data_IF_818530077226
#
_entry.id   IF_818530077226
#
_cell.length_a   1.000
_cell.length_b   1.000
_cell.length_c   1.000
_cell.angle_alpha   90.00
_cell.angle_beta   90.00
_cell.angle_gamma   90.00
#
_symmetry.space_group_name_H-M   'P 1'
#
loop_
_entity.id
_entity.type
_entity.pdbx_description
1 polymer ?
#
# COMPACT_ATOMS: atom_id res chain seq x y z
N UNK A 1 -9.20 -19.37 0.01
CA UNK A 1 -9.84 -18.46 -0.90
C UNK A 1 -10.55 -17.04 -0.67
N UNK A 2 -11.06 -17.04 0.39
CA UNK A 2 -11.99 -15.62 0.84
C UNK A 2 -10.06 -14.57 1.21
N UNK A 3 -9.22 -15.35 1.54
CA UNK A 3 -8.10 -14.48 2.17
C UNK A 3 -7.49 -13.73 0.77
N UNK A 4 -7.45 -14.74 -0.38
CA UNK A 4 -6.54 -14.66 -1.34
C UNK A 4 -7.40 -13.52 -2.27
N UNK A 5 -8.75 -13.77 -1.89
CA UNK A 5 -9.29 -12.82 -2.72
C UNK A 5 -9.63 -10.73 -2.33
N UNK A 6 -9.48 -11.15 -0.84
CA UNK A 6 -9.74 -10.00 -0.11
C UNK A 6 -8.29 -9.25 -0.11
N UNK A 7 -7.31 -10.12 -0.19
CA UNK A 7 -5.88 -9.40 -0.82
C UNK A 7 -6.03 -8.66 -1.72
N UNK A 8 -6.36 -9.90 -3.22
CA UNK A 8 -6.29 -9.04 -4.44
C UNK A 8 -7.26 -7.81 -4.47
N UNK A 9 -8.77 -7.80 -3.96
CA UNK A 9 -8.68 -6.54 -3.43
C UNK A 9 -8.56 -5.52 -3.24
N UNK A 10 -7.76 -5.80 -2.16
CA UNK A 10 -7.30 -4.86 -1.22
C UNK A 10 -5.85 -4.13 -1.97
N UNK A 11 -5.04 -4.79 -3.14
CA UNK A 11 -3.84 -4.39 -3.94
C UNK A 11 -4.81 -3.73 -4.94
N UNK A 12 -5.98 -3.83 -5.47
CA UNK A 12 -6.48 -3.07 -6.24
C UNK A 12 -7.27 -1.94 -6.08
N UNK A 13 -7.23 -1.64 -4.82
CA UNK A 13 -8.33 -0.87 -4.13
C UNK A 13 -7.21 0.17 -3.95
N UNK A 14 -6.28 -0.19 -3.31
CA UNK A 14 -4.95 0.56 -2.97
C UNK A 14 -4.08 1.46 -4.25
N UNK A 15 -3.77 0.22 -5.35
CA UNK A 15 -3.23 0.79 -6.47
C UNK A 15 -4.36 1.81 -7.06
N UNK A 16 -5.43 2.00 -7.51
CA UNK A 16 -6.74 2.95 -7.48
C UNK A 16 -6.48 4.04 -6.88
N UNK A 17 -6.13 4.15 -5.47
CA UNK A 17 -6.27 5.40 -4.85
C UNK A 17 -4.73 6.01 -5.25
N UNK A 18 -3.43 5.36 -5.36
CA UNK A 18 -1.94 5.96 -5.33
C UNK A 18 -2.22 6.47 -6.80
N UNK A 19 -2.99 5.39 -8.05
CA UNK A 19 -2.98 5.98 -9.37
C UNK A 19 -3.83 8.05 -8.98
N UNK A 20 -4.44 7.71 -8.29
CA UNK A 20 -5.19 8.97 -8.37
C UNK A 20 -4.30 10.13 -7.73
N UNK A 21 -3.56 9.54 -6.32
CA UNK A 21 -2.67 10.75 -5.89
C UNK A 21 -1.53 11.11 -6.96
N UNK A 22 -1.34 10.15 -7.87
CA UNK A 22 -0.37 10.34 -8.51
C UNK A 22 -0.70 11.55 -9.64
N UNK A 23 -2.27 11.17 -10.15
CA UNK A 23 -2.69 12.25 -11.01
C UNK A 23 -3.01 13.60 -10.52
N UNK A 24 -3.27 13.51 -9.54
CA UNK A 24 -3.40 15.09 -8.69
C UNK A 24 -1.90 15.75 -8.23
N UNK A 25 -1.12 14.88 -8.16
CA UNK A 25 0.28 15.49 -7.65
C UNK A 25 1.55 15.24 -9.38
N UNK A 26 0.47 15.60 -10.97
CA UNK A 26 1.23 15.79 -11.31
C UNK A 26 2.51 16.62 -12.19
N UNK A 27 1.63 18.23 -11.60
CA UNK A 27 2.13 18.75 -11.51
C UNK A 27 3.58 19.26 -11.38
N UNK A 28 3.46 18.64 -9.34
CA UNK A 28 4.70 18.42 -8.59
C UNK A 28 5.68 17.54 -9.02
N UNK A 29 5.49 16.11 -9.64
CA UNK A 29 6.08 15.23 -10.24
C UNK A 29 6.83 16.17 -11.70
N UNK A 30 6.17 16.57 -12.55
CA UNK A 30 6.28 16.73 -13.56
C UNK A 30 7.80 18.35 -13.29
N UNK A 31 7.36 19.25 -12.51
CA UNK A 31 8.43 19.85 -11.69
C UNK A 31 9.60 19.35 -11.39
N UNK A 32 9.30 18.58 -10.25
CA UNK A 32 10.82 17.66 -10.24
C UNK A 32 11.78 16.66 -11.29
N UNK A 33 10.80 16.78 -11.88
CA UNK A 33 11.36 15.77 -13.26
C UNK A 33 12.93 17.38 -14.20
N UNK A 34 11.40 18.88 -13.92
CA UNK A 34 11.88 19.48 -14.90
C UNK A 34 13.54 19.97 -13.95
N UNK A 35 13.40 20.00 -12.74
CA UNK A 35 14.85 20.38 -11.83
C UNK A 35 16.15 19.11 -12.01
N UNK A 36 15.97 18.00 -12.72
CA UNK A 36 16.48 16.80 -12.87
C UNK A 36 16.64 15.59 -12.22
N UNK A 37 15.67 15.73 -11.41
CA UNK A 37 15.06 14.55 -10.81
C UNK A 37 15.03 12.91 -11.55
N UNK A 38 15.63 11.99 -11.10
CA UNK A 38 15.61 10.92 -11.90
C UNK A 38 14.21 10.31 -12.00
N UNK A 39 14.37 9.91 -13.28
CA UNK A 39 12.49 8.53 -13.33
C UNK A 39 12.92 7.16 -11.79
N UNK A 40 14.19 7.20 -11.65
CA UNK A 40 14.31 5.97 -10.22
C UNK A 40 14.06 6.49 -9.09
N UNK A 41 14.15 7.61 -8.88
CA UNK A 41 14.08 8.53 -7.88
C UNK A 41 12.60 8.46 -7.42
N UNK A 42 11.84 9.17 -8.62
CA UNK A 42 10.54 8.77 -8.04
C UNK A 42 9.85 8.03 -7.99
N UNK A 43 9.99 6.92 -8.74
CA UNK A 43 9.73 5.48 -8.62
C UNK A 43 9.79 4.94 -7.08
N UNK A 44 10.92 5.20 -6.60
CA UNK A 44 11.51 4.75 -5.34
C UNK A 44 10.80 5.82 -4.48
N UNK A 45 9.61 6.69 -4.89
CA UNK A 45 9.45 7.72 -3.69
C UNK A 45 7.90 6.60 -3.15
N UNK A 46 7.19 6.37 -4.24
CA UNK A 46 6.07 6.07 -4.50
C UNK A 46 6.38 4.58 -3.72
N UNK A 47 7.33 3.63 -4.24
CA UNK A 47 7.33 2.60 -3.63
C UNK A 47 7.46 2.49 -2.09
N UNK A 48 8.60 3.52 -1.67
CA UNK A 48 8.58 3.40 -0.19
C UNK A 48 7.58 4.23 0.11
N UNK A 49 6.39 5.01 -0.17
CA UNK A 49 5.32 5.57 0.37
C UNK A 49 3.84 4.54 0.63
N UNK A 50 4.09 3.30 -0.85
CA UNK A 50 3.32 2.25 -0.70
C UNK A 50 3.90 1.13 0.58
N UNK A 51 5.05 1.01 1.01
CA UNK A 51 6.03 -0.10 1.99
C UNK A 51 5.47 0.67 2.97
N UNK A 52 5.37 1.66 3.43
CA UNK A 52 5.02 2.57 5.14
C UNK A 52 3.75 2.42 4.92
N UNK A 53 2.80 2.56 4.14
CA UNK A 53 1.21 2.30 4.20
C UNK A 53 0.91 1.02 4.62
N UNK A 54 1.85 0.03 3.89
CA UNK A 54 1.26 -1.54 3.65
C UNK A 54 1.76 -1.54 5.24
N UNK A 55 3.13 -1.31 6.01
CA UNK A 55 3.48 -2.01 7.02
C UNK A 55 2.33 -1.35 8.12
N UNK A 56 2.10 -0.21 8.08
CA UNK A 56 0.91 0.66 8.74
C UNK A 56 -0.65 -0.58 9.04
N UNK A 57 -0.61 -0.84 7.68
CA UNK A 57 -1.75 -1.06 7.53
C UNK A 57 -1.91 -2.53 7.86
N UNK A 58 -0.90 -3.14 7.52
CA UNK A 58 -0.62 -4.76 8.12
C UNK A 58 -0.35 -4.41 9.61
N UNK A 59 -0.10 -3.78 10.33
CA UNK A 59 -0.41 -3.82 11.76
C UNK A 59 -1.09 -3.19 12.31
N UNK A 60 -1.78 -2.33 12.21
CA UNK A 60 -3.41 -2.29 12.55
C UNK A 60 -4.06 -2.95 12.18
N UNK A 61 -4.15 -3.82 10.59
CA UNK A 61 -5.38 -5.35 10.76
C UNK A 61 -4.67 -6.09 12.01
N UNK A 62 -3.23 -6.54 12.11
CA UNK A 62 -3.22 -7.70 12.90
C UNK A 62 -3.76 -6.94 14.41
N UNK A 63 -3.88 -5.68 14.61
CA UNK A 63 -4.22 -5.39 16.24
C UNK A 63 -5.79 -5.62 16.27
N UNK A 64 -6.67 -5.34 14.86
CA UNK A 64 -8.37 -5.70 15.04
C UNK A 64 -8.67 -6.68 14.81
N UNK A 65 -7.36 -7.54 13.93
CA UNK A 65 -7.65 -9.51 14.22
C UNK A 65 -7.83 -9.95 15.44
N UNK A 66 -6.74 -9.77 16.41
CA UNK A 66 -6.70 -9.92 17.55
C UNK A 66 -7.43 -9.70 18.50
N UNK A 67 -8.03 -8.58 18.49
CA UNK A 67 -8.95 -7.83 19.06
C UNK A 67 -10.45 -8.90 18.91
N UNK A 68 -10.65 -8.62 17.44
CA UNK A 68 -11.95 -9.97 17.12
C UNK A 68 -11.85 -11.21 17.42
N UNK A 69 -10.68 -11.61 17.44
CA UNK A 69 -10.51 -13.22 17.92
C UNK A 69 -11.07 -12.86 19.15
N UNK A 70 -10.18 -12.07 20.16
CA UNK A 70 -10.52 -12.24 21.83
C UNK A 70 -11.78 -12.11 21.61
N UNK A 71 -12.35 -11.23 21.29
CA UNK A 71 -13.90 -10.91 21.05
C UNK A 71 -14.76 -11.84 21.50
N UNK A 72 -14.63 -12.82 19.92
CA UNK A 72 -15.57 -14.49 19.17
C UNK A 72 -14.95 -15.20 20.44
N UNK A 73 -13.90 -15.35 21.01
CA UNK A 73 -13.41 -16.48 21.84
C UNK A 73 -14.12 -16.47 23.42
N UNK A 74 -14.23 -14.85 23.61
CA UNK A 74 -15.19 -14.37 25.18
C UNK A 74 -16.43 -15.03 24.66
N UNK A 75 -17.13 -15.12 23.78
CA UNK A 75 -18.61 -14.98 23.30
C UNK A 75 -18.87 -16.26 23.00
N UNK A 76 -18.21 -16.99 22.67
CA UNK A 76 -18.28 -18.94 22.53
C UNK A 76 -17.42 -19.45 23.58
N UNK A 77 -17.18 -18.62 24.67
CA UNK A 77 -16.09 -19.45 25.54
C UNK A 77 -14.93 -20.83 25.12
N UNK A 78 -14.47 -20.32 24.16
CA UNK A 78 -13.54 -21.13 23.64
C UNK A 78 -12.20 -20.56 24.16
N UNK A 79 -10.86 -21.72 24.01
CA UNK A 79 -9.72 -21.03 24.29
C UNK A 79 -8.85 -19.91 23.59
N UNK A 80 -8.66 -18.99 23.28
CA UNK A 80 -8.13 -18.15 22.15
C UNK A 80 -6.84 -18.93 22.03
N UNK A 81 -6.61 -18.84 20.73
CA UNK A 81 -5.85 -19.16 20.10
C UNK A 81 -4.88 -18.05 19.52
N UNK A 82 -3.65 -17.64 20.06
CA UNK A 82 -3.10 -16.15 19.34
C UNK A 82 -1.73 -16.57 19.43
N UNK A 83 -1.20 -17.05 18.14
CA UNK A 83 0.18 -17.37 17.96
C UNK A 83 1.07 -15.94 17.58
N UNK A 84 1.69 -16.01 17.90
CA UNK A 84 2.93 -14.35 18.24
C UNK A 84 3.03 -13.96 16.81
N UNK A 85 3.52 -15.68 15.84
CA UNK A 85 3.74 -15.42 14.74
C UNK A 85 2.83 -15.23 14.10
N UNK A 86 1.38 -14.60 13.67
CA UNK A 86 0.71 -14.16 13.10
C UNK A 86 0.83 -12.55 13.07
N UNK A 87 1.34 -11.45 14.08
CA UNK A 87 2.14 -10.75 13.58
C UNK A 87 2.92 -10.39 12.53
N UNK A 88 3.95 -11.45 12.58
CA UNK A 88 4.96 -11.36 11.52
C UNK A 88 4.32 -11.81 10.07
N UNK A 89 3.63 -12.43 9.69
CA UNK A 89 2.61 -12.88 8.69
C UNK A 89 1.68 -11.52 8.10
N UNK A 90 1.07 -11.35 9.39
CA UNK A 90 0.52 -9.77 8.86
C UNK A 90 1.20 -8.31 8.70
N UNK A 91 2.52 -8.53 9.35
CA UNK A 91 3.33 -7.14 8.92
C UNK A 91 3.84 -7.87 7.28
N UNK A 92 4.12 -8.73 6.96
CA UNK A 92 4.74 -9.12 5.89
C UNK A 92 3.68 -9.04 4.74
N UNK A 93 2.26 -9.44 5.03
CA UNK A 93 1.58 -9.52 3.77
C UNK A 93 1.25 -8.37 3.58
N UNK A 94 1.10 -6.99 4.82
CA UNK A 94 0.95 -5.96 4.64
C UNK A 94 1.90 -5.00 3.93
N UNK A 95 3.25 -5.40 3.75
CA UNK A 95 4.25 -5.00 3.37
C UNK A 95 4.16 -5.36 1.94
N UNK A 96 4.22 -6.91 1.26
CA UNK A 96 3.57 -6.98 0.27
C UNK A 96 3.00 -6.46 -0.16
N UNK A 97 1.53 -6.12 -0.17
CA UNK A 97 0.46 -6.09 -0.33
C UNK A 97 0.56 -4.05 -0.70
N UNK A 98 1.17 -3.86 -0.16
CA UNK A 98 1.36 -1.64 -0.19
C UNK A 98 2.58 -2.06 -1.31
N UNK A 99 3.68 -2.79 -1.59
CA UNK A 99 4.76 -2.71 -2.39
C UNK A 99 3.94 -3.27 -3.89
N UNK A 100 2.85 -4.04 -3.89
CA UNK A 100 2.71 -4.60 -4.85
C UNK A 100 1.38 -3.33 -5.49
N UNK A 101 1.34 -2.82 -4.72
CA UNK A 101 -0.30 -1.64 -5.30
C UNK A 101 0.76 -0.53 -5.76
N UNK A 102 1.65 -0.42 -5.07
CA UNK A 102 2.51 0.79 -5.36
C UNK A 102 3.48 1.05 -6.71
N UNK A 103 3.65 -0.55 -7.18
CA UNK A 103 4.42 -0.83 -8.47
C UNK A 103 3.62 -0.03 -9.55
N UNK A 104 2.53 -0.53 -9.79
CA UNK A 104 1.93 0.32 -11.35
C UNK A 104 1.96 1.61 -11.23
N UNK A 105 1.05 2.50 -9.76
CA UNK A 105 1.07 3.83 -10.21
C UNK A 105 2.73 4.41 -9.92
N UNK A 106 3.77 3.58 -9.51
CA UNK A 106 5.54 4.21 -9.44
C UNK A 106 5.51 4.20 -10.76
N UNK A 107 5.19 3.15 -11.46
CA UNK A 107 6.01 2.80 -12.63
C UNK A 107 5.74 4.03 -13.68
N UNK A 108 3.57 4.71 -13.93
CA UNK A 108 3.11 5.54 -14.49
C UNK A 108 3.71 6.91 -14.47
N UNK A 109 4.09 6.84 -12.84
CA UNK A 109 4.08 8.24 -12.04
C UNK A 109 6.22 8.93 -12.68
N UNK A 110 6.41 8.08 -13.09
CA UNK A 110 8.14 7.92 -13.57
C UNK A 110 8.00 7.94 -15.09
N UNK A 111 6.99 7.46 -15.49
CA UNK A 111 6.66 8.13 -16.95
C UNK A 111 6.36 9.15 -17.36
N UNK A 112 5.49 9.96 -16.40
CA UNK A 112 5.21 11.42 -17.04
C UNK A 112 6.22 12.36 -17.69
N UNK A 113 5.69 12.55 -18.93
CA UNK A 113 6.70 13.41 -19.31
C UNK A 113 5.94 15.01 -18.79
N UNK A 114 7.25 15.92 -18.41
CA UNK A 114 7.14 17.24 -17.75
C UNK A 114 6.93 17.92 -18.94
N UNK A 115 7.00 18.07 -20.28
CA UNK A 115 6.63 19.08 -21.25
C UNK A 115 5.01 18.99 -21.58
N UNK A 116 3.99 17.66 -20.84
CA UNK A 116 2.87 17.80 -21.18
C UNK A 116 2.19 18.21 -19.87
N UNK A 117 2.95 18.10 -18.87
CA UNK A 117 1.56 18.47 -17.49
C UNK A 117 1.86 20.62 -17.46
N UNK A 118 3.05 20.71 -18.15
CA UNK A 118 3.17 22.53 -18.21
C UNK A 118 2.01 23.10 -19.30
N UNK A 119 2.04 22.37 -20.08
CA UNK A 119 0.92 22.73 -21.42
C UNK A 119 -0.46 22.66 -21.15
N UNK A 120 -0.78 21.46 -19.97
CA UNK A 120 -2.76 21.31 -19.41
C UNK A 120 -2.57 22.36 -18.77
#
# INVERSE_FOLDING_TARGET
>A
MLSLVLMLLAVITAASAMYLTVQNRSEEIALRRAIGSSRWLICRSFILEGLIVGITAGSLGGIIGNLTTLCVSWIQTWPPVLPPELWLVGLFLGAATGILSAIYPAWVASRKDPAIAIRG
#
